data_IF_058824525785
#
_entry.id   IF_058824525785
#
_cell.length_a   1.000
_cell.length_b   1.000
_cell.length_c   1.000
_cell.angle_alpha   90.00
_cell.angle_beta   90.00
_cell.angle_gamma   90.00
#
_symmetry.space_group_name_H-M   'P 1'
#
loop_
_entity.id
_entity.type
_entity.pdbx_description
1 polymer ?
#
# COMPACT_ATOMS: atom_id res chain seq x y z
N UNK A 1 -1.21 5.38 9.63
CA UNK A 1 -0.71 4.42 8.61
C UNK A 1 0.33 5.25 7.51
N UNK A 2 0.21 6.83 7.96
CA UNK A 2 1.61 7.60 7.08
C UNK A 2 2.94 7.11 7.54
N UNK A 3 2.93 7.41 8.70
CA UNK A 3 4.68 6.88 9.01
C UNK A 3 4.81 5.51 9.55
N UNK A 4 4.00 4.88 9.11
CA UNK A 4 4.56 2.90 8.67
C UNK A 4 5.00 3.19 7.56
N UNK A 5 3.68 3.82 6.40
CA UNK A 5 4.48 3.75 5.14
C UNK A 5 5.47 4.86 4.56
N UNK A 6 6.16 5.55 5.13
CA UNK A 6 6.91 6.26 5.03
C UNK A 6 8.19 5.66 5.57
N UNK A 7 8.74 5.09 6.75
CA UNK A 7 9.28 4.06 7.36
C UNK A 7 9.83 3.32 6.43
N UNK A 8 8.69 2.15 5.61
CA UNK A 8 8.93 1.51 4.14
C UNK A 8 9.24 2.29 3.54
N UNK A 9 9.36 3.23 2.79
CA UNK A 9 9.71 4.32 1.61
C UNK A 9 10.80 4.32 2.04
N UNK A 10 11.57 4.51 3.47
CA UNK A 10 12.74 5.71 3.42
C UNK A 10 13.78 4.17 3.67
N UNK A 11 13.62 3.22 4.41
CA UNK A 11 14.28 1.79 5.05
C UNK A 11 14.61 1.00 3.88
N UNK A 12 13.18 0.85 3.47
CA UNK A 12 13.48 -0.21 2.35
C UNK A 12 13.74 0.20 0.62
N UNK A 13 12.92 1.40 0.26
CA UNK A 13 12.87 2.38 -0.83
C UNK A 13 14.21 3.40 -1.10
N UNK A 14 14.84 3.32 -0.03
CA UNK A 14 16.15 4.10 -0.03
C UNK A 14 15.84 5.78 -0.19
N UNK A 15 14.61 6.05 0.02
CA UNK A 15 14.03 7.47 -0.38
C UNK A 15 14.24 8.16 0.63
N UNK A 16 14.20 9.55 0.35
CA UNK A 16 14.57 10.32 1.08
C UNK A 16 13.60 11.44 2.16
N UNK A 17 14.11 10.90 3.37
CA UNK A 17 12.87 11.44 4.60
C UNK A 17 12.19 12.58 4.30
N UNK A 18 12.90 13.57 3.82
CA UNK A 18 12.55 14.86 3.55
C UNK A 18 11.87 15.45 2.22
N UNK A 19 11.50 14.31 1.61
CA UNK A 19 10.76 14.36 0.21
C UNK A 19 9.63 13.05 0.80
N UNK A 20 9.45 12.52 1.79
CA UNK A 20 8.50 11.80 2.06
C UNK A 20 7.24 12.64 2.53
N UNK A 21 6.69 13.33 2.36
CA UNK A 21 5.82 14.36 2.44
C UNK A 21 4.33 13.62 2.33
N UNK A 22 3.11 14.29 3.01
CA UNK A 22 2.07 13.93 2.80
C UNK A 22 1.80 14.55 1.48
N UNK A 23 1.63 15.62 1.42
CA UNK A 23 1.27 16.78 0.13
C UNK A 23 2.38 16.51 -0.96
N UNK A 24 3.14 15.69 -1.05
CA UNK A 24 4.20 15.16 -1.90
C UNK A 24 3.59 13.96 -2.73
N UNK A 25 3.65 14.68 -4.41
CA UNK A 25 3.22 13.40 -5.37
C UNK A 25 4.52 12.41 -5.24
N UNK A 26 4.27 11.21 -5.93
CA UNK A 26 4.55 9.75 -6.21
C UNK A 26 5.96 10.54 -6.96
N UNK A 27 5.58 11.14 -7.64
CA UNK A 27 6.54 11.33 -9.06
C UNK A 27 7.74 12.15 -8.38
N UNK A 28 7.55 13.16 -7.41
CA UNK A 28 8.11 14.14 -6.56
C UNK A 28 8.89 13.24 -5.93
N UNK A 29 8.75 12.33 -5.06
CA UNK A 29 9.39 11.76 -4.37
C UNK A 29 10.02 10.03 -4.82
N UNK A 30 10.43 10.57 -6.34
CA UNK A 30 11.01 8.72 -7.23
C UNK A 30 9.82 7.27 -6.65
N UNK A 31 8.95 7.54 -6.79
CA UNK A 31 7.79 6.42 -6.59
C UNK A 31 7.29 5.94 -8.15
N UNK A 32 8.29 5.30 -9.01
CA UNK A 32 8.35 5.19 -10.46
C UNK A 32 7.59 4.15 -10.45
N UNK A 33 7.29 3.29 -11.50
CA UNK A 33 6.64 2.18 -11.62
C UNK A 33 7.29 0.33 -11.16
N UNK A 34 8.01 0.89 -11.24
CA UNK A 34 9.31 -0.42 -10.73
C UNK A 34 9.20 -0.15 -8.75
N UNK A 35 9.22 1.39 -8.62
CA UNK A 35 9.00 1.42 -6.87
C UNK A 35 7.63 1.20 -6.66
N UNK A 36 6.86 1.26 -7.09
CA UNK A 36 5.24 0.64 -6.98
C UNK A 36 5.37 -0.70 -6.54
N UNK A 37 5.63 -1.67 -7.76
CA UNK A 37 5.97 -3.15 -7.72
C UNK A 37 6.68 -3.37 -6.23
N UNK A 38 7.60 -3.15 -6.13
CA UNK A 38 8.89 -3.31 -5.10
C UNK A 38 7.26 -2.64 -3.77
N UNK A 39 7.18 -2.04 -3.36
CA UNK A 39 5.85 -1.26 -2.49
C UNK A 39 4.69 -1.86 -2.02
N UNK A 40 4.16 -2.96 -3.56
CA UNK A 40 3.71 -3.36 -3.23
C UNK A 40 4.06 -4.93 -2.47
N UNK A 41 4.69 -5.15 -3.28
CA UNK A 41 5.39 -6.60 -2.48
C UNK A 41 5.71 -6.17 -0.96
N UNK A 42 6.24 -5.49 -0.60
CA UNK A 42 6.54 -5.14 0.79
C UNK A 42 5.48 -4.76 1.72
N UNK A 43 4.39 -4.32 1.05
CA UNK A 43 3.28 -4.33 1.82
C UNK A 43 2.58 -5.46 2.43
N UNK A 44 2.71 -6.34 1.36
CA UNK A 44 2.28 -7.63 1.15
C UNK A 44 2.86 -8.70 2.22
N UNK A 45 4.11 -8.41 2.07
CA UNK A 45 5.23 -9.18 3.21
C UNK A 45 5.28 -8.72 4.57
N UNK A 46 5.18 -7.34 4.46
CA UNK A 46 5.49 -6.77 5.78
C UNK A 46 4.33 -6.34 6.60
N UNK A 47 3.16 -6.04 5.91
CA UNK A 47 1.86 -6.12 6.30
C UNK A 47 0.42 -6.88 6.43
N UNK A 48 0.36 -8.06 5.36
CA UNK A 48 0.15 -8.74 4.92
C UNK A 48 -1.22 -8.29 4.06
N UNK A 49 -1.31 -7.04 3.64
CA UNK A 49 -2.15 -6.29 2.71
C UNK A 49 -2.03 -6.69 1.18
N UNK A 50 -2.84 -7.43 0.34
CA UNK A 50 -2.71 -7.29 -1.27
C UNK A 50 -2.95 -5.94 -1.57
N UNK A 51 -2.58 -5.12 -2.23
CA UNK A 51 -2.21 -4.07 -3.04
C UNK A 51 -1.32 -4.23 -4.54
N UNK A 52 -1.83 -3.85 -5.35
CA UNK A 52 -1.18 -4.23 -6.34
C UNK A 52 -0.79 -2.67 -7.46
N UNK A 53 0.40 -2.49 -8.19
CA UNK A 53 0.73 -1.45 -8.41
C UNK A 53 -0.11 -0.63 -9.36
N UNK A 54 -0.94 -1.11 -9.69
CA UNK A 54 -2.07 0.01 -10.48
C UNK A 54 -3.04 0.98 -9.87
N UNK A 55 -3.27 0.45 -7.73
CA UNK A 55 -3.85 0.89 -7.48
C UNK A 55 -3.23 1.90 -6.77
N UNK A 56 -1.71 1.52 -6.48
CA UNK A 56 -1.02 2.66 -5.90
C UNK A 56 -0.68 3.84 -6.78
N UNK A 57 -0.65 3.52 -7.79
CA UNK A 57 -0.47 4.16 -9.49
C UNK A 57 -1.86 5.14 -9.24
N UNK A 58 -3.56 4.71 -8.86
CA UNK A 58 -4.18 5.68 -8.96
C UNK A 58 -4.05 6.80 -7.66
N UNK A 59 -3.54 6.46 -6.40
CA UNK A 59 -3.09 7.49 -5.54
C UNK A 59 -2.14 8.81 -5.81
N UNK A 60 -3.15 10.14 -6.25
CA UNK A 60 -2.07 11.11 -6.31
C UNK A 60 -0.79 11.67 -5.59
N UNK A 61 -0.83 11.30 -4.33
CA UNK A 61 0.09 11.65 -2.83
C UNK A 61 0.55 10.72 -2.45
N UNK A 62 1.74 10.69 -1.57
CA UNK A 62 1.65 9.95 -0.27
C UNK A 62 0.27 10.04 0.93
N UNK A 63 -0.01 10.90 0.80
CA UNK A 63 -1.41 11.28 1.47
C UNK A 63 -2.38 10.23 1.21
N UNK A 64 -2.54 10.23 -0.12
CA UNK A 64 -3.56 9.03 -1.02
C UNK A 64 -2.83 7.72 -0.66
N UNK A 65 -1.86 7.25 -0.70
CA UNK A 65 -1.42 5.97 -1.04
C UNK A 65 -1.07 5.52 0.84
N UNK A 66 -1.05 6.39 1.50
CA UNK A 66 -1.29 5.48 3.32
C UNK A 66 -2.66 5.76 3.44
N UNK A 67 -3.61 6.21 3.05
CA UNK A 67 -5.01 6.07 2.95
C UNK A 67 -5.64 4.99 2.09
N UNK A 68 -5.14 4.33 1.19
CA UNK A 68 -5.38 2.92 0.54
C UNK A 68 -4.96 2.40 1.13
N UNK A 69 -3.54 2.41 2.39
CA UNK A 69 -2.97 0.88 2.82
C UNK A 69 -3.67 0.97 4.42
N UNK A 70 -4.04 2.10 4.73
CA UNK A 70 -4.88 2.18 5.63
C UNK A 70 -6.30 1.65 5.17
N UNK A 71 -7.08 1.64 4.53
CA UNK A 71 -8.51 1.55 4.11
C UNK A 71 -7.87 -0.04 3.48
N UNK A 72 -7.45 -0.46 3.17
CA UNK A 72 -7.08 -2.04 3.31
C UNK A 72 -6.29 -2.94 4.03
N UNK A 73 -6.08 -2.03 4.86
CA UNK A 73 -5.24 -2.83 6.15
C UNK A 73 -6.78 -2.94 7.25
N UNK A 74 -7.57 -2.21 7.20
CA UNK A 74 -9.00 -2.10 7.88
C UNK A 74 -10.06 -2.98 6.72
N UNK A 75 -9.49 -3.08 5.83
CA UNK A 75 -10.72 -3.66 4.75
C UNK A 75 -10.44 -5.47 5.02
N UNK A 76 -9.15 -5.83 5.28
CA UNK A 76 -8.61 -7.24 5.12
C UNK A 76 -10.23 -7.78 6.65
N UNK A 77 -10.73 -8.50 5.95
CA UNK A 77 -11.93 -8.91 7.27
C UNK A 77 -10.85 -10.22 7.39
N UNK A 78 -10.96 -10.23 8.61
CA UNK A 78 -10.42 -11.59 9.31
C UNK A 78 -11.44 -12.88 8.92
N UNK A 79 -11.85 -13.01 8.07
CA UNK A 79 -12.84 -13.96 7.86
C UNK A 79 -12.76 -14.87 6.29
N UNK A 80 -13.03 -16.03 6.20
CA UNK A 80 -12.07 -16.80 5.04
C UNK A 80 -13.38 -16.52 4.31
N UNK A 81 -12.70 -16.40 2.52
CA UNK A 81 -13.30 -16.94 1.48
C UNK A 81 -14.96 -17.54 1.92
N UNK A 82 -16.09 -17.48 1.73
CA UNK A 82 -17.49 -17.81 2.31
C UNK A 82 -16.83 -19.31 2.17
N UNK A 83 -17.40 -20.11 3.22
CA UNK A 83 -18.10 -21.31 3.26
C UNK A 83 -18.78 -21.38 2.48
N UNK A 84 -18.21 -21.80 0.84
CA UNK A 84 -19.38 -22.90 0.08
C UNK A 84 -20.88 -22.32 0.68
N UNK A 85 -21.33 -21.67 -0.36
CA UNK A 85 -22.64 -21.83 -0.28
C UNK A 85 -23.52 -23.45 -0.28
N UNK A 86 -23.95 -23.62 0.55
CA UNK A 86 -24.26 -24.75 0.98
C UNK A 86 -25.70 -25.99 -0.11
N UNK A 87 -25.48 -26.93 0.07
CA UNK A 87 -26.02 -27.56 -1.02
C UNK A 87 -27.43 -27.67 -0.02
N UNK A 88 -28.63 -26.87 -1.24
CA UNK A 88 -30.26 -27.24 -0.70
C UNK A 88 -31.15 -27.93 -2.06
N UNK A 89 -30.87 -29.11 -1.99
CA UNK A 89 -32.28 -30.29 -2.75
C UNK A 89 -32.54 -30.29 -3.90
#
# INVERSE_FOLDING_TARGET
MFDVLRGILVDELQMRAEDVVPTATRTEVGLDSVALVELAELLNTGLGIEIHDYELAEAGTLADLARLVEERHRALPTEPSAARSAPRR
#
